data_IF_973815094612
#
_entry.id   IF_973815094612
#
_cell.length_a   1.000
_cell.length_b   1.000
_cell.length_c   1.000
_cell.angle_alpha   90.00
_cell.angle_beta   90.00
_cell.angle_gamma   90.00
#
_symmetry.space_group_name_H-M   'P 1'
#
loop_
_entity.id
_entity.type
_entity.pdbx_description
1 polymer ?
#
# COMPACT_ATOMS: atom_id res chain seq x y z
N UNK A 1 6.93 -3.09 15.38
CA UNK A 1 8.05 -3.58 14.26
C UNK A 1 7.90 -2.55 13.45
N UNK A 2 9.69 -1.92 12.81
CA UNK A 2 9.90 -1.08 12.19
C UNK A 2 9.91 -0.88 10.52
N UNK A 3 9.93 0.49 10.28
CA UNK A 3 9.43 0.47 8.92
C UNK A 3 10.10 -0.48 8.15
N UNK A 4 11.64 -0.31 8.17
CA UNK A 4 12.60 -1.18 8.06
C UNK A 4 11.96 -2.46 8.02
N UNK A 5 12.06 -2.85 8.06
CA UNK A 5 10.85 -4.95 8.56
C UNK A 5 9.67 -4.69 7.66
N UNK A 6 8.88 -3.48 7.86
CA UNK A 6 8.48 -3.62 6.38
C UNK A 6 8.60 -3.52 5.01
N UNK A 7 9.43 -2.63 4.91
CA UNK A 7 9.98 -2.57 4.23
C UNK A 7 10.76 -3.71 3.23
N UNK A 8 11.53 -3.99 4.11
CA UNK A 8 11.97 -5.70 3.69
C UNK A 8 11.17 -6.89 3.47
N UNK A 9 10.10 -6.71 3.18
CA UNK A 9 8.84 -7.73 3.41
C UNK A 9 7.60 -7.04 2.27
N UNK A 10 7.61 -5.87 1.78
CA UNK A 10 6.59 -5.55 0.96
C UNK A 10 6.53 -6.13 0.08
N UNK A 11 7.67 -6.62 -0.27
CA UNK A 11 7.65 -7.30 -2.24
C UNK A 11 6.55 -8.60 -1.88
N UNK A 12 6.63 -9.21 -0.74
CA UNK A 12 5.84 -10.78 -0.49
C UNK A 12 4.04 -9.63 -0.08
N UNK A 13 4.75 -8.65 0.44
CA UNK A 13 2.30 -8.05 0.57
C UNK A 13 1.84 -7.85 -1.14
N UNK A 14 2.79 -7.29 -1.59
CA UNK A 14 2.75 -6.72 -3.30
C UNK A 14 2.22 -8.16 -3.66
N UNK A 15 2.86 -9.07 -3.82
CA UNK A 15 2.80 -10.14 -4.33
C UNK A 15 1.72 -11.16 -4.02
N UNK A 16 1.16 -11.33 -2.73
CA UNK A 16 0.09 -11.52 -2.26
C UNK A 16 -1.06 -11.00 -2.50
N UNK A 17 -0.72 -9.36 -2.63
CA UNK A 17 -2.42 -8.44 -3.01
C UNK A 17 -2.26 -8.73 -4.47
N UNK A 18 -1.06 -9.09 -5.35
CA UNK A 18 -1.47 -9.13 -7.20
C UNK A 18 -2.42 -10.57 -7.07
N UNK A 19 -2.46 -11.58 -6.17
CA UNK A 19 -2.87 -12.62 -6.55
C UNK A 19 -4.08 -12.63 -6.08
N UNK A 20 -4.49 -11.73 -5.20
CA UNK A 20 -5.81 -11.89 -4.36
C UNK A 20 -7.05 -11.00 -5.07
N UNK A 21 -6.07 -9.63 -5.92
CA UNK A 21 -7.10 -8.32 -6.81
C UNK A 21 -5.71 -7.36 -7.33
N UNK A 22 -6.29 -8.03 -8.69
CA UNK A 22 -4.95 -7.39 -9.71
C UNK A 22 -5.01 -5.91 -9.59
N UNK A 23 -6.26 -4.89 -9.34
CA UNK A 23 -6.63 -3.97 -9.70
C UNK A 23 -6.35 -3.74 -8.06
N UNK A 24 -6.58 -3.76 -6.89
CA UNK A 24 -6.05 -3.32 -5.82
C UNK A 24 -4.53 -3.45 -5.59
N UNK A 25 -3.71 -4.22 -6.19
CA UNK A 25 -2.21 -4.19 -6.74
C UNK A 25 -2.09 -2.88 -7.26
N UNK A 26 -2.24 -2.54 -8.50
CA UNK A 26 -2.36 -1.62 -9.09
C UNK A 26 -2.24 -0.46 -8.39
N UNK A 27 -3.40 -0.06 -7.50
CA UNK A 27 -3.49 0.64 -6.74
C UNK A 27 -2.51 1.35 -5.72
N UNK A 28 -1.63 0.20 -5.54
CA UNK A 28 -0.44 0.21 -4.80
C UNK A 28 0.78 -0.13 -4.91
N UNK A 29 1.13 -0.52 -6.22
CA UNK A 29 2.73 -0.95 -6.25
C UNK A 29 3.37 -0.04 -6.66
N UNK A 30 3.00 1.30 -7.03
CA UNK A 30 3.96 2.10 -6.87
C UNK A 30 3.97 3.26 -5.74
N UNK A 31 3.86 2.58 -4.59
CA UNK A 31 3.55 3.74 -3.33
C UNK A 31 4.98 3.35 -2.56
N UNK A 32 5.23 4.52 -2.23
CA UNK A 32 6.74 4.16 -1.47
C UNK A 32 6.23 4.31 0.58
N UNK A 33 7.12 3.33 0.81
CA UNK A 33 6.60 3.49 2.44
C UNK A 33 7.87 4.48 2.71
N UNK A 34 6.68 5.68 3.36
CA UNK A 34 7.46 7.00 4.04
C UNK A 34 7.82 6.81 5.57
N UNK A 35 6.61 5.99 5.96
CA UNK A 35 7.21 5.92 8.07
C UNK A 35 6.10 5.17 8.29
N UNK A 36 6.25 4.91 9.69
CA UNK A 36 5.22 4.14 10.66
C UNK A 36 5.61 4.05 11.64
N UNK A 37 4.33 4.96 12.41
CA UNK A 37 4.27 5.02 13.45
C UNK A 37 3.00 5.24 13.97
N UNK A 38 2.89 4.66 15.21
CA UNK A 38 1.48 4.82 15.98
C UNK A 38 0.71 4.13 14.93
N UNK A 39 1.17 3.26 15.03
CA UNK A 39 0.63 1.79 14.20
C UNK A 39 -0.16 2.51 12.82
N UNK A 40 0.39 3.40 12.46
CA UNK A 40 0.24 4.38 10.85
C UNK A 40 0.99 3.76 10.12
N UNK A 41 0.59 3.58 8.54
CA UNK A 41 1.75 3.58 7.84
C UNK A 41 1.40 4.37 6.94
N UNK A 42 1.82 5.76 6.63
CA UNK A 42 2.31 6.23 5.48
C UNK A 42 2.47 5.99 3.94
N UNK A 43 2.09 6.11 3.01
CA UNK A 43 2.23 5.55 1.54
C UNK A 43 2.77 6.82 0.88
N UNK A 44 3.28 7.36 0.25
CA UNK A 44 3.80 7.86 -0.81
C UNK A 44 3.45 7.83 -1.99
N UNK A 45 2.28 8.85 -2.98
CA UNK A 45 2.37 8.36 -4.28
C UNK A 45 3.02 9.62 -5.30
N UNK A 46 3.51 10.32 -4.76
CA UNK A 46 4.31 11.31 -5.49
C UNK A 46 5.34 10.82 -6.79
N UNK A 47 5.79 9.95 -6.59
CA UNK A 47 6.41 9.12 -7.91
C UNK A 47 5.58 8.68 -8.97
N UNK A 48 4.18 8.45 -9.27
CA UNK A 48 3.57 7.34 -9.73
C UNK A 48 3.16 8.36 -10.75
N UNK A 49 4.50 9.04 -11.33
CA UNK A 49 4.63 10.02 -12.88
C UNK A 49 3.75 9.65 -14.11
N UNK A 50 3.61 7.86 -14.04
CA UNK A 50 3.01 7.41 -15.01
C UNK A 50 1.46 7.34 -15.65
N UNK A 51 1.00 8.07 -14.51
CA UNK A 51 -0.26 8.11 -14.62
C UNK A 51 -0.75 9.31 -14.21
N UNK A 52 0.67 10.61 -14.19
CA UNK A 52 0.23 11.92 -13.94
C UNK A 52 -0.79 12.52 -14.73
N UNK A 53 -1.22 12.04 -16.65
CA UNK A 53 -1.81 12.57 -17.28
C UNK A 53 -3.22 11.88 -17.76
N UNK A 54 -3.35 11.00 -17.07
CA UNK A 54 -4.34 9.98 -16.96
C UNK A 54 -5.69 10.31 -15.88
N UNK A 55 -5.23 10.00 -14.55
CA UNK A 55 -6.05 10.01 -13.49
C UNK A 55 -5.19 10.28 -12.33
N UNK A 56 -6.59 11.07 -11.58
CA UNK A 56 -5.69 10.98 -10.20
C UNK A 56 -6.00 9.95 -9.03
N UNK A 57 -5.17 9.11 -9.57
CA UNK A 57 -5.55 7.61 -8.72
C UNK A 57 -5.39 7.74 -7.57
N UNK A 58 -5.12 8.65 -6.76
CA UNK A 58 -5.26 8.87 -5.37
C UNK A 58 -6.88 9.04 -4.76
N UNK A 59 -7.77 9.92 -5.66
CA UNK A 59 -9.20 10.25 -6.02
C UNK A 59 -10.10 8.68 -6.37
N UNK A 60 -9.49 7.83 -6.96
CA UNK A 60 -9.97 7.10 -7.78
C UNK A 60 -10.07 5.48 -6.59
N UNK A 61 -9.24 5.87 -5.95
CA UNK A 61 -8.64 4.21 -5.22
C UNK A 61 -10.29 4.51 -3.77
N UNK A 62 -10.32 2.80 -4.25
CA UNK A 62 -11.76 2.15 -3.75
C UNK A 62 -11.00 2.09 -2.28
N UNK A 63 -12.42 2.54 -1.23
CA UNK A 63 -11.34 1.75 0.32
C UNK A 63 -11.69 0.56 0.04
N UNK A 64 -12.07 -0.44 -0.60
CA UNK A 64 -12.14 -1.86 -0.51
C UNK A 64 -11.02 -1.96 -0.82
N UNK A 65 -10.30 -1.72 -2.12
CA UNK A 65 -8.79 -2.38 -1.98
C UNK A 65 -7.87 -1.64 -0.50
N UNK A 66 -8.04 -0.39 0.51
CA UNK A 66 -7.48 -0.23 1.29
C UNK A 66 -7.35 -0.99 2.59
N UNK A 67 -8.30 -1.58 2.34
CA UNK A 67 -9.13 -2.82 3.41
C UNK A 67 -8.14 -4.16 2.96
N UNK A 68 -8.85 -4.26 1.75
CA UNK A 68 -7.75 -5.77 1.00
C UNK A 68 -6.41 -5.31 1.72
N UNK A 69 -5.32 -3.92 1.03
CA UNK A 69 -4.41 -4.00 1.74
C UNK A 69 -3.84 -4.03 2.88
N UNK A 70 -4.81 -3.96 3.99
CA UNK A 70 -4.60 -4.20 5.47
C UNK A 70 -4.44 -5.58 5.98
N UNK A 71 -5.48 -6.33 4.98
CA UNK A 71 -5.64 -7.59 5.43
C UNK A 71 -4.46 -8.43 4.84
N UNK A 72 -3.77 -8.15 3.79
CA UNK A 72 -2.54 -8.62 3.18
C UNK A 72 -1.57 -8.20 3.68
N UNK A 73 -1.17 -7.08 4.54
CA UNK A 73 -0.37 -6.66 5.68
C UNK A 73 -0.23 -7.40 6.89
N UNK A 74 -1.79 -7.34 7.26
CA UNK A 74 -1.84 -8.69 8.46
C UNK A 74 -1.36 -10.28 8.27
N UNK A 75 -1.47 -10.67 7.00
CA UNK A 75 -1.26 -12.03 6.80
C UNK A 75 -0.25 -12.32 6.49
N UNK A 76 0.63 -11.34 6.12
CA UNK A 76 2.28 -11.47 6.14
C UNK A 76 2.88 -10.78 6.74
N UNK A 77 2.88 -9.68 7.95
CA UNK A 77 3.27 -9.04 8.79
C UNK A 77 2.70 -9.17 9.77
N UNK A 78 1.52 -9.43 10.08
CA UNK A 78 1.08 -9.70 11.52
C UNK A 78 0.44 -8.44 11.97
N UNK A 79 0.59 -7.32 11.76
CA UNK A 79 -0.51 -6.05 11.81
C UNK A 79 -1.26 -5.27 10.98
N UNK A 80 -1.97 -4.32 11.71
CA UNK A 80 -3.15 -4.28 11.04
C UNK A 80 -3.12 -2.86 11.07
N UNK A 81 -2.58 -1.99 10.20
CA UNK A 81 -1.70 -0.47 10.48
C UNK A 81 -2.84 0.43 9.59
N UNK A 82 -3.09 1.45 10.33
CA UNK A 82 -3.81 2.92 9.38
C UNK A 82 -3.08 2.91 7.96
N UNK A 83 -3.42 3.08 7.06
CA UNK A 83 -3.21 3.67 6.14
C UNK A 83 -2.89 4.84 5.83
N UNK A 84 -2.21 5.56 5.52
CA UNK A 84 -2.28 7.17 5.42
C UNK A 84 -1.26 7.65 3.96
N UNK A 85 -2.25 8.04 3.56
CA UNK A 85 -1.83 8.42 2.04
C UNK A 85 -1.33 9.74 1.91
N UNK A 86 -0.29 10.18 1.00
CA UNK A 86 0.82 11.43 1.02
C UNK A 86 0.36 11.97 -0.25
#
# INVERSE_FOLDING_TARGET
MELEQIKQRWNNVLDLLLEKDRIAWLAFFDARLVSFEDNQLTLDFSDSQKFANSHDFKKTRNPDHTQLLISVIKTVLGISPTIIER
#
